data_IF_493643368044
#
_entry.id   IF_493643368044
#
_cell.length_a   1.000
_cell.length_b   1.000
_cell.length_c   1.000
_cell.angle_alpha   90.00
_cell.angle_beta   90.00
_cell.angle_gamma   90.00
#
_symmetry.space_group_name_H-M   'P 1'
#
loop_
_entity.id
_entity.type
_entity.pdbx_description
1 polymer ?
#
# COMPACT_ATOMS: atom_id res chain seq x y z
N UNK A 1 2.05 -16.80 -4.23
CA UNK A 1 2.26 -16.47 -5.99
C UNK A 1 3.86 -16.01 -6.45
N UNK A 2 4.49 -17.29 -7.09
CA UNK A 2 5.83 -16.61 -7.61
C UNK A 2 5.32 -16.17 -9.11
N UNK A 3 6.52 -15.84 -9.61
CA UNK A 3 6.13 -15.67 -10.84
C UNK A 3 7.76 -15.18 -11.71
N UNK A 4 8.15 -15.62 -12.47
CA UNK A 4 9.46 -15.25 -13.33
C UNK A 4 9.23 -14.69 -14.85
N UNK A 5 9.63 -13.16 -14.68
CA UNK A 5 9.57 -13.03 -16.22
C UNK A 5 10.85 -13.05 -16.56
N UNK A 6 10.93 -13.91 -18.14
CA UNK A 6 12.20 -14.13 -18.37
C UNK A 6 13.13 -12.65 -19.40
N UNK A 7 12.05 -12.20 -20.22
CA UNK A 7 12.40 -10.64 -20.67
C UNK A 7 12.89 -9.79 -19.69
N UNK A 8 12.09 -9.22 -18.37
CA UNK A 8 12.84 -8.74 -17.86
C UNK A 8 14.22 -8.83 -16.70
N UNK A 9 14.06 -10.41 -16.85
CA UNK A 9 14.84 -11.12 -15.80
C UNK A 9 14.88 -10.94 -14.53
N UNK A 10 13.37 -10.70 -14.11
CA UNK A 10 13.01 -10.43 -13.23
C UNK A 10 11.84 -11.68 -11.98
N UNK A 11 12.03 -11.87 -11.06
CA UNK A 11 11.46 -12.84 -10.06
C UNK A 11 10.93 -12.05 -9.41
N UNK A 12 9.39 -12.32 -8.96
CA UNK A 12 8.79 -12.17 -8.31
C UNK A 12 7.83 -12.78 -7.62
N UNK A 13 7.39 -12.78 -5.67
CA UNK A 13 7.04 -13.90 -5.53
C UNK A 13 6.18 -12.66 -4.84
N UNK A 14 4.98 -13.16 -4.17
CA UNK A 14 3.62 -12.34 -4.05
C UNK A 14 2.97 -13.37 -3.27
N UNK A 15 2.40 -12.80 -1.54
CA UNK A 15 1.74 -13.35 -0.36
C UNK A 15 0.61 -12.75 -0.01
N UNK A 16 -0.07 -13.19 -0.28
CA UNK A 16 -1.66 -12.23 0.06
C UNK A 16 -1.91 -13.11 1.41
N UNK A 17 -2.76 -12.68 2.52
CA UNK A 17 -3.29 -13.04 3.41
C UNK A 17 -4.34 -12.65 3.89
N UNK A 18 -6.22 -13.00 3.45
CA UNK A 18 -7.31 -12.24 4.17
C UNK A 18 -7.23 -12.69 5.40
N UNK A 19 -6.88 -11.75 6.41
CA UNK A 19 -6.88 -11.90 8.31
C UNK A 19 -8.45 -11.85 8.80
N UNK A 20 -8.86 -11.29 8.15
CA UNK A 20 -10.63 -10.86 8.73
C UNK A 20 -11.56 -10.41 7.20
N UNK A 21 -12.06 -11.26 6.60
CA UNK A 21 -13.20 -11.19 5.78
C UNK A 21 -13.57 -9.70 5.55
N UNK A 22 -13.47 -9.03 4.27
CA UNK A 22 -14.11 -7.75 4.11
C UNK A 22 -13.28 -6.70 5.10
N UNK A 23 -12.67 -6.90 6.09
CA UNK A 23 -12.06 -5.89 6.50
C UNK A 23 -10.27 -5.80 6.66
N UNK A 24 -9.39 -6.99 7.21
CA UNK A 24 -8.03 -6.79 7.10
C UNK A 24 -7.59 -8.09 6.12
N UNK A 25 -6.67 -7.25 5.29
CA UNK A 25 -6.08 -7.73 4.39
C UNK A 25 -4.55 -7.75 4.71
N UNK A 26 -3.44 -8.79 4.84
CA UNK A 26 -2.43 -8.41 4.88
C UNK A 26 -1.85 -8.95 3.06
N UNK A 27 -0.26 -7.89 2.82
CA UNK A 27 0.28 -8.37 1.56
C UNK A 27 1.38 -8.06 1.60
N UNK A 28 2.40 -9.14 1.64
CA UNK A 28 3.89 -8.93 1.13
C UNK A 28 4.37 -9.64 -0.10
N UNK A 29 5.25 -8.57 -0.95
CA UNK A 29 5.84 -8.77 -2.06
C UNK A 29 7.68 -8.77 -2.08
N UNK A 30 8.27 -9.98 -2.64
CA UNK A 30 9.44 -9.83 -3.04
C UNK A 30 10.06 -9.88 -4.45
N UNK A 31 10.59 -8.35 -5.05
CA UNK A 31 10.71 -8.52 -7.03
C UNK A 31 12.67 -8.60 -6.46
N UNK A 32 13.02 -9.30 -7.05
CA UNK A 32 14.79 -9.93 -7.50
C UNK A 32 15.17 -10.14 -8.94
N UNK A 33 16.34 -9.63 -9.17
CA UNK A 33 16.87 -9.38 -10.38
C UNK A 33 17.85 -10.19 -10.14
N UNK A 34 18.02 -11.28 -10.91
CA UNK A 34 19.69 -11.94 -10.69
C UNK A 34 20.70 -11.67 -11.62
N UNK A 35 20.19 -10.85 -12.63
CA UNK A 35 20.68 -10.07 -13.64
C UNK A 35 21.73 -8.94 -12.79
N UNK A 36 20.77 -7.59 -12.19
CA UNK A 36 21.30 -6.90 -11.41
C UNK A 36 21.92 -6.72 -9.99
N UNK A 37 21.39 -8.28 -9.54
CA UNK A 37 21.12 -8.32 -7.90
C UNK A 37 20.15 -7.20 -6.99
N UNK A 38 19.60 -6.70 -7.42
CA UNK A 38 18.81 -5.32 -6.81
C UNK A 38 17.71 -6.53 -6.26
N UNK A 39 16.80 -5.94 -5.65
CA UNK A 39 16.03 -6.87 -4.59
C UNK A 39 15.22 -5.67 -4.20
N UNK A 40 13.81 -5.62 -4.49
CA UNK A 40 12.91 -4.83 -3.46
C UNK A 40 11.84 -5.87 -2.88
N UNK A 41 11.47 -5.34 -1.71
CA UNK A 41 10.66 -5.71 -0.46
C UNK A 41 9.38 -4.76 -0.30
N UNK A 42 8.34 -5.66 0.41
CA UNK A 42 7.49 -4.55 0.60
C UNK A 42 6.56 -5.58 1.47
N UNK A 43 5.71 -5.22 2.71
CA UNK A 43 5.08 -5.47 3.51
C UNK A 43 3.66 -4.41 3.94
N UNK A 44 2.55 -4.92 3.32
CA UNK A 44 1.46 -3.90 3.34
C UNK A 44 0.39 -4.49 4.16
N UNK A 45 -0.46 -3.73 4.51
CA UNK A 45 -1.91 -4.38 5.28
C UNK A 45 -2.74 -3.07 4.99
N UNK A 46 -4.19 -3.62 4.55
CA UNK A 46 -5.04 -3.20 4.51
C UNK A 46 -6.20 -2.94 5.55
N UNK A 47 -6.94 -2.09 5.86
CA UNK A 47 -8.58 -2.15 6.88
C UNK A 47 -8.89 -1.60 6.22
N UNK A 48 -9.78 -2.52 5.89
CA UNK A 48 -11.61 -1.80 5.46
C UNK A 48 -12.15 -1.51 6.52
N UNK A 49 -12.52 -0.58 7.12
CA UNK A 49 -13.06 -0.07 8.33
C UNK A 49 -14.60 0.63 8.06
N UNK A 50 -16.38 0.21 9.31
CA UNK A 50 -17.03 0.70 8.88
C UNK A 50 -17.30 2.10 7.69
N UNK A 51 -16.56 3.43 7.91
CA UNK A 51 -16.70 4.40 6.92
C UNK A 51 -14.97 4.62 7.10
N UNK A 52 -14.19 4.04 6.70
CA UNK A 52 -12.76 4.73 6.54
C UNK A 52 -11.85 3.14 5.89
N UNK A 53 -10.68 3.35 5.23
CA UNK A 53 -10.19 2.66 4.79
C UNK A 53 -8.79 3.00 5.24
N UNK A 54 -7.93 2.34 5.57
CA UNK A 54 -6.63 2.72 6.03
C UNK A 54 -5.81 1.31 4.83
N UNK A 55 -4.80 2.03 4.64
CA UNK A 55 -3.66 1.34 3.43
C UNK A 55 -2.38 1.23 4.39
N UNK A 56 -1.13 0.72 4.62
CA UNK A 56 -0.35 0.81 5.06
C UNK A 56 0.72 -0.01 4.25
N UNK A 57 1.98 0.80 3.89
CA UNK A 57 2.73 -0.06 3.28
C UNK A 57 4.06 0.20 4.14
N UNK A 58 5.61 -0.70 3.81
CA UNK A 58 6.52 -1.09 4.31
C UNK A 58 7.71 -1.08 3.55
N UNK A 59 8.74 -0.85 2.85
CA UNK A 59 9.46 -1.23 1.89
C UNK A 59 10.97 -1.62 2.55
N UNK A 60 11.74 -2.30 1.98
CA UNK A 60 12.93 -2.83 2.36
C UNK A 60 14.24 -1.95 2.27
N UNK A 61 13.48 -0.43 2.18
CA UNK A 61 14.40 0.60 2.03
C UNK A 61 14.32 1.33 3.19
N UNK A 62 13.05 1.16 4.53
CA UNK A 62 12.60 1.70 5.38
C UNK A 62 11.73 2.83 5.17
N UNK A 63 11.33 3.06 3.66
CA UNK A 63 10.13 3.66 3.48
C UNK A 63 9.00 3.08 3.63
N UNK A 64 8.21 4.23 4.82
CA UNK A 64 6.76 3.89 4.92
C UNK A 64 5.92 4.54 4.50
N UNK A 65 4.30 4.20 4.09
CA UNK A 65 3.65 4.91 2.92
C UNK A 65 2.44 4.34 4.02
N UNK A 66 1.78 5.45 4.14
CA UNK A 66 0.23 5.44 4.73
C UNK A 66 -0.69 6.24 3.97
N UNK A 67 -2.01 5.62 3.69
CA UNK A 67 -3.54 6.57 3.54
C UNK A 67 -4.47 5.60 4.14
N UNK A 68 -4.68 7.08 4.62
CA UNK A 68 -6.56 6.85 4.93
C UNK A 68 -7.15 7.26 4.57
N UNK A 69 -8.57 7.22 4.25
CA UNK A 69 -9.67 7.58 3.39
C UNK A 69 -11.03 7.34 4.49
N UNK A 70 -11.58 8.25 4.26
CA UNK A 70 -12.60 8.42 5.01
C UNK A 70 -13.38 8.96 4.58
N UNK A 71 -15.46 8.17 4.54
CA UNK A 71 -16.35 9.18 4.05
C UNK A 71 -17.25 9.95 5.02
N UNK A 72 -17.73 11.06 4.47
CA UNK A 72 -17.94 12.06 5.53
C UNK A 72 -19.43 12.04 5.94
N UNK A 73 -20.08 11.09 4.72
CA UNK A 73 -21.55 10.63 4.81
C UNK A 73 -21.98 8.87 4.66
N UNK A 74 -23.23 8.58 4.80
CA UNK A 74 -23.96 7.38 4.34
C UNK A 74 -24.37 7.09 3.48
N UNK A 75 -25.00 8.20 2.51
CA UNK A 75 -25.15 8.11 1.25
C UNK A 75 -24.12 7.50 0.13
N UNK A 76 -24.78 6.80 -0.90
CA UNK A 76 -24.02 6.51 -2.14
C UNK A 76 -23.37 7.88 -2.74
N UNK A 77 -22.46 8.73 -3.24
CA UNK A 77 -21.72 9.74 -3.68
C UNK A 77 -21.10 10.64 -2.25
N UNK A 78 -21.28 10.37 -1.02
CA UNK A 78 -21.35 11.07 0.25
C UNK A 78 -19.37 11.61 0.03
N UNK A 79 -19.42 13.03 0.00
CA UNK A 79 -18.05 13.03 0.06
C UNK A 79 -16.78 12.44 1.04
N UNK A 80 -15.53 11.84 0.38
CA UNK A 80 -14.49 11.70 1.23
C UNK A 80 -13.50 12.37 0.96
N UNK A 81 -12.55 12.17 2.63
CA UNK A 81 -11.58 12.89 3.00
C UNK A 81 -10.26 11.69 3.03
N UNK A 82 -9.28 12.11 2.25
CA UNK A 82 -7.83 10.83 2.40
C UNK A 82 -7.04 12.44 2.96
N UNK A 83 -5.95 11.17 3.81
CA UNK A 83 -4.46 12.03 4.15
C UNK A 83 -3.53 10.99 3.47
N UNK A 84 -2.96 11.15 3.04
CA UNK A 84 -1.66 10.67 2.72
C UNK A 84 -0.23 10.78 3.64
N UNK A 85 0.34 10.09 4.02
CA UNK A 85 1.82 10.21 4.65
C UNK A 85 2.72 9.42 4.09
N UNK A 86 4.14 9.86 3.49
CA UNK A 86 5.08 9.14 3.09
C UNK A 86 6.36 9.14 3.99
N UNK A 87 7.38 8.62 4.68
CA UNK A 87 8.23 9.08 5.19
C UNK A 87 9.49 7.84 4.59
N UNK A 88 10.44 8.72 4.09
CA UNK A 88 11.70 7.91 3.69
C UNK A 88 12.97 8.00 4.84
N UNK A 89 13.11 6.95 5.65
CA UNK A 89 13.78 7.25 6.47
C UNK A 89 15.67 6.93 6.45
N UNK A 90 15.79 6.41 5.12
CA UNK A 90 17.15 6.73 4.40
C UNK A 90 17.40 7.96 3.84
N UNK A 91 16.53 8.61 3.19
CA UNK A 91 16.67 9.93 3.09
C UNK A 91 15.92 10.90 4.09
N UNK A 92 15.40 11.00 5.15
CA UNK A 92 15.01 11.64 6.09
C UNK A 92 14.39 12.91 5.64
N UNK A 93 13.73 12.26 4.77
CA UNK A 93 12.26 12.68 3.90
C UNK A 93 10.90 12.46 4.43
N UNK A 94 9.76 13.72 4.21
CA UNK A 94 8.61 13.49 4.76
C UNK A 94 7.49 14.12 3.76
N UNK A 95 7.10 13.57 3.56
CA UNK A 95 5.92 13.81 2.24
C UNK A 95 4.27 13.38 2.86
N UNK A 96 3.60 14.78 3.19
CA UNK A 96 2.20 14.74 3.45
C UNK A 96 0.96 15.28 2.90
N UNK A 97 0.28 14.92 2.41
CA UNK A 97 -0.83 15.07 1.68
C UNK A 97 -1.97 15.01 2.01
N UNK A 98 -3.60 15.69 1.85
CA UNK A 98 -4.77 15.88 1.89
C UNK A 98 -4.93 15.70 0.63
N UNK A 99 -6.57 14.90 0.53
CA UNK A 99 -7.52 14.82 -0.74
C UNK A 99 -8.73 14.87 0.17
N UNK A 100 -9.84 15.98 -0.96
CA UNK A 100 -10.69 15.84 -0.73
C UNK A 100 -12.13 15.37 -1.81
N UNK A 101 -12.88 14.73 -2.13
CA UNK A 101 -13.76 14.40 -2.85
C UNK A 101 -14.59 14.75 -2.65
N UNK A 102 -15.46 15.54 -3.60
CA UNK A 102 -16.69 16.29 -3.35
C UNK A 102 -18.17 14.66 -3.50
N UNK A 103 -17.99 14.05 -4.28
CA UNK A 103 -18.78 13.16 -5.09
C UNK A 103 -19.86 13.46 -5.75
N UNK A 104 -20.20 12.77 -6.65
CA UNK A 104 -20.94 13.86 -7.40
C UNK A 104 -22.79 12.87 -7.38
#
# INVERSE_FOLDING_TARGET
IGNYNAAQGMLSLNYKRVVNPDRVTLGAELQCSPASLESQVLVGAEFNLTRSKVNLCVDGTGRVQSVLETKLGMAPGSPSLSFAAEVDHGKDTMRFGYGLNMGG
#
